data_IF_940434608232
#
_entry.id   IF_940434608232
#
_cell.length_a   1.000
_cell.length_b   1.000
_cell.length_c   1.000
_cell.angle_alpha   90.00
_cell.angle_beta   90.00
_cell.angle_gamma   90.00
#
_symmetry.space_group_name_H-M   'P 1'
#
loop_
_entity.id
_entity.type
_entity.pdbx_description
1 polymer ?
#
# COMPACT_ATOMS: atom_id res chain seq x y z
N UNK A 1 -11.92 -8.70 19.65
CA UNK A 1 -11.09 -8.69 19.95
C UNK A 1 -9.82 -8.24 18.82
N UNK A 2 -9.50 -9.28 18.33
CA UNK A 2 -8.60 -9.34 16.91
C UNK A 2 -8.91 -8.72 15.82
N UNK A 3 -10.03 -8.03 15.51
CA UNK A 3 -10.64 -7.60 14.34
C UNK A 3 -10.12 -6.23 14.69
N UNK A 4 -10.27 -5.47 15.89
CA UNK A 4 -9.53 -3.90 16.25
C UNK A 4 -8.36 -3.31 15.87
N UNK A 5 -7.63 -4.74 16.12
CA UNK A 5 -5.82 -4.80 16.08
C UNK A 5 -5.61 -4.97 14.26
N UNK A 6 -5.95 -5.54 13.81
CA UNK A 6 -5.90 -5.45 12.23
C UNK A 6 -6.53 -4.35 11.48
N UNK A 7 -7.20 -3.58 12.13
CA UNK A 7 -7.93 -2.48 11.46
C UNK A 7 -6.78 -1.34 11.45
N UNK A 8 -6.43 -1.04 12.81
CA UNK A 8 -5.42 -0.34 13.24
C UNK A 8 -4.03 -0.45 12.11
N UNK A 9 -3.28 -1.45 11.80
CA UNK A 9 -2.33 -1.75 11.03
C UNK A 9 -2.30 -1.50 9.63
N UNK A 10 -3.68 -1.79 8.88
CA UNK A 10 -4.04 -1.37 7.80
C UNK A 10 -4.38 0.15 7.73
N UNK A 11 -5.58 0.32 9.13
CA UNK A 11 -5.61 1.80 8.95
C UNK A 11 -3.86 3.12 8.96
N UNK A 12 -3.15 2.28 9.66
CA UNK A 12 -1.77 3.12 9.89
C UNK A 12 -0.41 2.97 8.36
N UNK A 13 -1.01 2.33 7.69
CA UNK A 13 -0.63 1.47 6.14
C UNK A 13 -1.29 2.68 5.45
N UNK A 14 -2.16 2.88 5.45
CA UNK A 14 -2.96 3.37 4.42
C UNK A 14 -2.91 5.12 4.72
N UNK A 15 -2.79 5.19 5.95
CA UNK A 15 -2.24 6.87 6.22
C UNK A 15 -0.88 7.48 5.88
N UNK A 16 0.08 6.32 6.25
CA UNK A 16 1.50 6.61 5.61
C UNK A 16 1.39 6.89 4.08
N UNK A 17 0.82 5.83 3.11
CA UNK A 17 0.33 6.11 1.56
C UNK A 17 -0.27 6.77 1.03
N UNK A 18 -0.97 7.36 2.20
CA UNK A 18 -2.16 8.45 1.67
C UNK A 18 -0.96 9.81 2.09
N UNK A 19 0.00 10.24 2.92
CA UNK A 19 0.55 11.68 3.26
C UNK A 19 1.52 11.40 2.17
N UNK A 20 2.40 10.35 1.45
CA UNK A 20 2.96 10.39 0.65
C UNK A 20 2.91 10.59 -1.12
N UNK A 21 1.28 10.00 -1.03
CA UNK A 21 1.02 10.44 -2.23
C UNK A 21 0.66 11.65 -2.29
N UNK A 22 0.28 12.84 -1.34
CA UNK A 22 -0.02 13.99 -0.79
C UNK A 22 1.08 14.47 -1.24
N UNK A 23 2.51 14.17 -1.18
CA UNK A 23 3.60 14.77 -1.04
C UNK A 23 4.14 15.44 -2.40
N UNK A 24 3.66 14.22 -3.07
CA UNK A 24 3.71 14.82 -4.79
C UNK A 24 2.20 15.93 -5.70
N UNK A 25 2.83 16.99 -4.93
CA UNK A 25 1.81 18.23 -4.74
C UNK A 25 0.88 18.16 -6.44
N UNK A 26 1.49 17.66 -7.22
CA UNK A 26 1.20 17.36 -8.72
C UNK A 26 -0.34 16.91 -9.04
N UNK A 27 -0.71 15.89 -7.94
CA UNK A 27 -2.00 14.91 -7.99
C UNK A 27 -3.08 15.98 -8.12
N UNK A 28 -3.14 16.98 -7.22
CA UNK A 28 -4.53 18.29 -7.47
C UNK A 28 -4.48 18.99 -8.76
N UNK A 29 -3.14 19.37 -9.71
CA UNK A 29 -2.97 19.81 -10.67
C UNK A 29 -3.37 18.98 -11.99
N UNK A 30 -3.90 17.78 -11.51
CA UNK A 30 -4.25 16.71 -12.94
C UNK A 30 -5.39 18.05 -14.32
N UNK A 31 -5.16 18.69 -14.67
CA UNK A 31 -5.87 18.51 -16.06
C UNK A 31 -5.31 17.74 -16.70
N UNK A 32 -5.72 16.79 -17.36
CA UNK A 32 -5.25 15.87 -19.05
C UNK A 32 -4.09 16.24 -19.59
N UNK A 33 -3.12 17.35 -18.81
CA UNK A 33 -1.29 17.21 -19.34
C UNK A 33 -0.68 16.06 -19.58
N UNK A 34 -1.11 15.10 -18.36
CA UNK A 34 -0.41 14.24 -18.19
C UNK A 34 -0.06 13.14 -19.30
N UNK A 35 -1.71 12.99 -19.75
CA UNK A 35 -1.30 12.28 -21.53
C UNK A 35 -0.41 12.74 -22.59
N UNK A 36 -0.16 14.18 -22.15
CA UNK A 36 0.67 14.98 -23.17
C UNK A 36 2.47 14.90 -22.96
N UNK A 37 2.45 14.42 -21.61
CA UNK A 37 3.88 15.02 -21.45
C UNK A 37 4.20 13.49 -20.26
N UNK A 38 4.28 12.53 -21.06
CA UNK A 38 4.32 10.72 -20.31
C UNK A 38 6.24 10.92 -19.62
N UNK A 39 6.91 12.50 -19.78
CA UNK A 39 8.40 12.29 -19.26
C UNK A 39 8.19 12.56 -17.67
N UNK A 40 7.21 12.56 -16.89
CA UNK A 40 7.40 12.81 -15.53
C UNK A 40 6.81 11.55 -14.91
N UNK A 41 7.36 10.98 -14.88
CA UNK A 41 7.25 9.17 -14.33
C UNK A 41 6.62 9.66 -12.33
N UNK A 42 6.89 11.10 -11.93
CA UNK A 42 6.53 11.50 -10.81
C UNK A 42 4.73 10.99 -10.31
N UNK A 43 4.24 11.31 -11.10
CA UNK A 43 2.28 11.19 -11.23
C UNK A 43 2.45 9.45 -11.20
N UNK A 44 3.11 8.42 -11.70
CA UNK A 44 2.76 6.77 -11.57
C UNK A 44 3.20 6.79 -10.40
N UNK A 45 4.03 7.27 -9.47
CA UNK A 45 4.35 6.58 -8.11
C UNK A 45 2.97 7.19 -7.23
N UNK A 46 2.62 8.60 -7.51
CA UNK A 46 1.91 9.12 -6.74
C UNK A 46 0.60 8.61 -6.65
N UNK A 47 -0.09 8.01 -8.24
CA UNK A 47 -1.14 7.43 -8.36
C UNK A 47 -0.98 5.79 -7.81
N UNK A 48 0.40 5.23 -7.70
CA UNK A 48 0.03 4.09 -7.06
C UNK A 48 0.05 3.57 -5.65
N UNK A 49 0.50 5.08 -4.70
CA UNK A 49 0.83 4.89 -3.16
C UNK A 49 -0.61 5.50 -3.52
N UNK A 50 -1.59 6.27 -4.10
CA UNK A 50 -3.04 6.69 -3.64
C UNK A 50 -3.84 5.78 -4.03
N UNK A 51 -3.58 4.46 -4.83
CA UNK A 51 -3.98 3.11 -4.86
C UNK A 51 -3.86 2.38 -4.02
N UNK A 52 -2.33 2.01 -3.37
CA UNK A 52 -1.84 1.12 -2.12
C UNK A 52 -2.83 2.06 -0.95
N UNK A 53 -3.28 3.24 -0.54
CA UNK A 53 -3.97 3.97 0.52
C UNK A 53 -5.16 3.44 0.08
N UNK A 54 -5.94 3.65 -0.81
CA UNK A 54 -7.19 3.16 -1.41
C UNK A 54 -7.67 1.37 -0.57
N UNK A 55 -6.81 0.43 -1.18
CA UNK A 55 -6.91 -0.89 -1.18
C UNK A 55 -6.89 -1.18 0.60
N UNK A 56 -5.66 -0.20 1.26
CA UNK A 56 -5.76 -0.32 2.70
C UNK A 56 -6.83 -0.40 3.43
N UNK A 57 -7.44 0.76 2.60
CA UNK A 57 -9.10 1.27 3.31
C UNK A 57 -10.17 0.61 2.87
N UNK A 58 -10.74 0.38 2.08
CA UNK A 58 -11.63 -0.60 1.46
C UNK A 58 -11.12 -2.17 1.95
N UNK A 59 -10.01 -2.48 2.21
CA UNK A 59 -9.65 -3.75 2.93
C UNK A 59 -10.35 -3.93 4.40
N UNK A 60 -10.16 -2.45 4.98
CA UNK A 60 -10.63 -2.24 6.43
C UNK A 60 -12.51 -2.37 6.35
N UNK A 61 -12.67 -1.82 5.28
CA UNK A 61 -14.73 -1.91 5.16
C UNK A 61 -14.97 -3.53 4.42
N UNK A 62 -14.12 -4.50 4.17
CA UNK A 62 -14.55 -5.21 3.70
C UNK A 62 -14.48 -6.60 5.14
N UNK A 63 -14.62 -5.79 6.49
CA UNK A 63 -14.07 -6.83 7.41
C UNK A 63 -15.25 -8.19 7.80
N UNK A 64 -16.53 -8.26 6.97
CA UNK A 64 -17.07 -9.19 6.66
C UNK A 64 -16.88 -10.42 5.64
N UNK A 65 -15.77 -9.77 5.09
CA UNK A 65 -15.54 -10.99 3.83
C UNK A 65 -14.31 -11.07 3.96
N UNK A 66 -13.46 -12.15 5.13
CA UNK A 66 -12.29 -12.46 5.29
C UNK A 66 -11.28 -12.71 4.36
N UNK A 67 -12.00 -13.74 3.46
CA UNK A 67 -11.09 -14.10 2.04
C UNK A 67 -10.85 -12.92 0.94
N UNK A 68 -11.64 -12.06 0.72
CA UNK A 68 -11.25 -10.83 -0.03
C UNK A 68 -10.52 -10.11 1.16
N UNK A 69 -10.33 -9.86 1.99
CA UNK A 69 -9.34 -9.05 2.62
C UNK A 69 -7.92 -9.36 2.35
N UNK A 70 -7.68 -11.00 2.79
CA UNK A 70 -6.87 -11.73 2.44
C UNK A 70 -5.92 -11.57 1.02
N UNK A 71 -6.87 -11.32 -0.10
CA UNK A 71 -6.77 -11.54 -1.39
C UNK A 71 -5.90 -10.09 -1.93
N UNK A 72 -6.94 -9.02 -1.24
CA UNK A 72 -6.46 -7.43 -1.01
C UNK A 72 -5.58 -7.00 -0.81
N UNK A 73 -5.22 -7.55 0.38
CA UNK A 73 -4.29 -7.03 1.35
C UNK A 73 -2.42 -8.18 0.72
N UNK A 74 -2.94 -9.18 -0.35
CA UNK A 74 -1.95 -9.48 -1.26
C UNK A 74 -1.52 -8.71 -2.18
N UNK A 75 -2.63 -8.32 -2.88
CA UNK A 75 -2.61 -7.39 -4.25
C UNK A 75 -1.82 -5.55 -3.63
N UNK A 76 -2.22 -5.29 -2.59
CA UNK A 76 -1.23 -4.36 -2.03
C UNK A 76 -0.24 -4.77 -1.87
N UNK A 77 0.39 -5.47 -0.93
CA UNK A 77 1.68 -6.20 -1.00
C UNK A 77 2.25 -6.19 -2.39
N UNK A 78 2.12 -6.85 -3.55
CA UNK A 78 3.12 -6.93 -4.80
C UNK A 78 2.63 -5.58 -4.78
N UNK A 79 1.70 -4.71 -4.67
CA UNK A 79 2.36 -3.21 -5.64
C UNK A 79 3.03 -2.28 -4.98
N UNK A 80 3.04 -2.72 -3.55
CA UNK A 80 4.17 -1.86 -2.34
C UNK A 80 5.49 -2.52 -2.98
N UNK A 81 5.51 -3.70 -3.50
CA UNK A 81 7.04 -4.75 -4.39
C UNK A 81 7.40 -4.20 -5.50
N UNK A 82 6.16 -3.71 -6.11
CA UNK A 82 6.63 -3.15 -7.58
C UNK A 82 6.87 -1.73 -7.60
N UNK A 83 6.58 -0.67 -6.28
CA UNK A 83 7.19 0.65 -5.82
C UNK A 83 8.61 0.90 -5.80
N UNK A 84 8.69 -0.18 -4.83
CA UNK A 84 10.29 -0.32 -4.08
C UNK A 84 11.23 -0.81 -5.41
N UNK A 85 10.50 -1.86 -6.10
CA UNK A 85 11.75 -2.26 -7.69
C UNK A 85 11.58 -1.22 -8.71
N UNK A 86 10.63 -0.09 -8.53
CA UNK A 86 10.64 1.02 -9.67
C UNK A 86 11.62 2.15 -8.70
N UNK A 87 11.89 2.27 -7.38
CA UNK A 87 12.43 3.06 -7.20
C UNK A 87 14.14 3.14 -6.57
N UNK A 88 14.21 1.53 -6.53
CA UNK A 88 15.56 0.96 -6.81
C UNK A 88 16.12 1.08 -8.12
N UNK A 89 14.98 0.45 -9.30
CA UNK A 89 15.72 0.77 -10.92
C UNK A 89 15.93 2.22 -11.19
N UNK A 90 15.31 3.35 -10.23
CA UNK A 90 15.28 5.26 -10.62
C UNK A 90 16.79 5.26 -9.61
N UNK A 91 17.34 4.91 -8.57
CA UNK A 91 18.30 5.16 -8.08
C UNK A 91 19.74 4.79 -8.87
N UNK A 92 19.40 3.76 -9.87
CA UNK A 92 20.11 2.69 -10.50
C UNK A 92 20.87 3.46 -11.57
N UNK A 93 19.72 4.19 -12.20
CA UNK A 93 19.74 4.47 -13.73
C UNK A 93 19.61 5.70 -13.98
N UNK A 94 19.42 6.90 -12.83
CA UNK A 94 19.24 8.15 -12.75
C UNK A 94 20.39 8.93 -11.62
N UNK A 95 21.52 8.50 -11.53
CA UNK A 95 22.68 9.16 -10.86
C UNK A 95 22.17 10.61 -10.91
N UNK A 96 21.78 11.20 -9.73
CA UNK A 96 21.74 13.09 -9.49
C UNK A 96 21.75 13.24 -8.08
N UNK A 97 21.47 14.13 -7.98
CA UNK A 97 21.64 15.16 -6.52
C UNK A 97 20.23 14.60 -5.51
N UNK A 98 19.32 14.19 -6.29
CA UNK A 98 18.11 13.38 -5.29
C UNK A 98 18.16 11.91 -5.16
N UNK A 99 19.37 11.79 -5.18
CA UNK A 99 19.36 10.02 -4.99
C UNK A 99 19.02 10.07 -3.08
N UNK A 100 19.42 10.86 -2.36
CA UNK A 100 18.94 10.60 -0.87
C UNK A 100 17.91 11.05 -0.55
N UNK A 101 16.92 11.54 -1.34
CA UNK A 101 15.36 12.26 -1.29
C UNK A 101 14.83 10.53 -1.90
N UNK A 102 15.24 9.93 -2.76
CA UNK A 102 14.64 8.76 -3.73
C UNK A 102 14.73 7.72 -2.25
N UNK A 103 15.94 7.72 -1.74
CA UNK A 103 16.34 6.84 -0.88
C UNK A 103 15.31 6.69 0.37
N UNK A 104 14.96 7.83 0.93
CA UNK A 104 13.94 7.73 1.74
C UNK A 104 12.12 7.51 1.70
N UNK A 105 12.29 7.77 0.08
CA UNK A 105 10.76 7.44 -0.33
C UNK A 105 10.32 6.28 -0.59
N UNK A 106 12.11 4.99 -1.20
CA UNK A 106 11.27 3.70 -0.71
C UNK A 106 11.14 2.99 0.56
N UNK A 107 11.12 3.56 1.80
CA UNK A 107 11.06 3.37 3.17
C UNK A 107 9.58 3.14 3.26
N UNK A 108 8.72 4.07 2.74
CA UNK A 108 7.18 4.30 2.69
C UNK A 108 6.84 2.90 2.08
N UNK A 109 6.95 2.51 0.79
CA UNK A 109 6.06 1.11 0.49
C UNK A 109 6.91 -0.12 1.87
N UNK A 110 8.15 -0.13 1.46
CA UNK A 110 8.61 -1.30 2.84
C UNK A 110 7.85 -1.32 4.11
N UNK A 111 7.72 -0.14 5.02
CA UNK A 111 7.21 0.06 6.14
C UNK A 111 5.54 -0.48 5.86
N UNK A 112 4.75 -0.22 4.61
CA UNK A 112 3.40 -0.65 3.80
C UNK A 112 3.11 -2.17 3.92
N UNK A 113 4.19 -2.51 3.37
CA UNK A 113 4.17 -4.15 3.35
C UNK A 113 4.46 -4.78 4.64
N UNK A 114 5.35 -4.40 5.61
CA UNK A 114 5.43 -4.51 7.04
C UNK A 114 4.01 -4.64 7.85
N UNK A 115 3.38 -3.23 7.80
CA UNK A 115 1.92 -3.37 8.16
C UNK A 115 0.74 -4.06 7.58
N UNK A 116 1.12 -4.16 6.21
CA UNK A 116 -0.12 -5.21 5.61
C UNK A 116 0.32 -6.22 6.07
N UNK A 117 1.33 -6.73 6.32
CA UNK A 117 1.93 -8.35 6.14
C UNK A 117 1.74 -9.16 7.38
N UNK A 118 1.53 -7.53 8.80
CA UNK A 118 1.19 -8.21 9.89
C UNK A 118 -0.66 -8.05 10.53
N UNK A 119 -0.93 -7.55 9.40
CA UNK A 119 -2.55 -7.24 9.11
C UNK A 119 -3.11 -8.73 8.83
N UNK A 120 -2.72 -9.18 7.66
CA UNK A 120 -2.83 -10.17 6.72
C UNK A 120 -2.67 -11.30 7.68
N UNK A 121 -1.38 -11.70 8.38
CA UNK A 121 -1.27 -12.81 9.75
C UNK A 121 -2.31 -12.87 10.65
N UNK A 122 -3.09 -11.67 11.25
CA UNK A 122 -3.76 -11.42 11.92
C UNK A 122 -5.46 -11.76 11.50
N UNK A 123 -5.33 -11.60 10.66
CA UNK A 123 -6.77 -12.22 9.37
C UNK A 123 -6.88 -13.64 9.69
N UNK A 124 -5.66 -14.23 8.90
CA UNK A 124 -5.94 -15.55 8.78
C UNK A 124 -5.97 -16.43 10.07
N UNK A 125 -5.28 -15.93 11.24
CA UNK A 125 -5.27 -16.59 12.52
C UNK A 125 -6.75 -16.37 12.75
N UNK A 126 -7.78 -15.14 12.82
CA UNK A 126 -9.14 -15.28 12.90
C UNK A 126 -9.75 -15.72 12.18
N UNK A 127 -9.16 -16.00 10.83
CA UNK A 127 -10.53 -17.14 9.92
C UNK A 127 -9.96 -18.39 10.32
N UNK A 128 -8.99 -19.25 10.78
CA UNK A 128 -8.62 -20.36 10.86
C UNK A 128 -9.22 -20.42 12.35
N UNK A 129 -9.84 -19.46 13.50
CA UNK A 129 -10.33 -20.05 14.68
C UNK A 129 -11.79 -20.27 14.24
N UNK A 130 -12.04 -19.15 13.52
CA UNK A 130 -13.53 -19.62 13.18
C UNK A 130 -14.27 -20.94 12.78
N UNK A 131 -13.32 -21.09 11.89
CA UNK A 131 -13.33 -22.11 10.99
C UNK A 131 -12.81 -23.82 12.06
N UNK A 132 -12.42 -23.47 12.74
CA UNK A 132 -11.94 -24.60 13.81
C UNK A 132 -13.12 -24.78 14.47
N UNK A 133 -13.68 -23.75 15.32
CA UNK A 133 -15.24 -23.68 15.79
C UNK A 133 -16.48 -24.67 15.01
N UNK A 134 -16.73 -23.90 13.72
CA UNK A 134 -17.66 -24.65 12.65
C UNK A 134 -17.35 -26.59 12.60
N UNK A 135 -15.76 -26.94 12.84
CA UNK A 135 -15.51 -28.06 12.64
C UNK A 135 -16.19 -28.98 14.00
N UNK A 136 -16.33 -28.27 14.97
CA UNK A 136 -17.19 -28.93 16.27
C UNK A 136 -18.22 -28.76 16.14
N UNK A 137 -18.71 -28.17 15.32
CA UNK A 137 -20.74 -28.16 15.24
C UNK A 137 -21.22 -29.19 14.29
#
# INVERSE_FOLDING_TARGET
MIQRKQSIYLFLSGIISSIFAMKFDQLFDIPLQWLNNPEKGDYVFSLAFFASALISFLTIMLFKKRSLQIKLDWLNIILNVILIGSFVYSLFTLPGEDNSEKGIWALVPLASIVLVSIANRLIKKDDDLVKSVDRFR
#
